data_IF_129925922419
#
_entry.id   IF_129925922419
#
_cell.length_a   1.000
_cell.length_b   1.000
_cell.length_c   1.000
_cell.angle_alpha   90.00
_cell.angle_beta   90.00
_cell.angle_gamma   90.00
#
_symmetry.space_group_name_H-M   'P 1'
#
loop_
_entity.id
_entity.type
_entity.pdbx_description
1 polymer ?
#
# COMPACT_ATOMS: atom_id res chain seq x y z
N UNK A 1 13.24 3.06 -4.72
CA UNK A 1 12.14 2.16 -4.93
C UNK A 1 11.11 2.95 -5.31
N UNK A 2 11.47 3.97 -3.71
CA UNK A 2 10.44 5.02 -4.16
C UNK A 2 10.33 6.30 -5.11
N UNK A 3 11.64 6.67 -5.34
CA UNK A 3 11.99 6.85 -6.35
C UNK A 3 11.51 6.74 -7.77
N UNK A 4 11.07 5.85 -7.96
CA UNK A 4 10.41 4.98 -9.47
C UNK A 4 9.25 5.53 -9.09
N UNK A 5 8.56 5.49 -7.93
CA UNK A 5 7.05 5.81 -7.42
C UNK A 5 6.66 7.60 -7.48
N UNK A 6 7.87 7.90 -7.29
CA UNK A 6 8.00 9.59 -6.95
C UNK A 6 8.26 9.92 -8.66
N UNK A 7 8.71 9.45 -9.89
CA UNK A 7 9.05 9.83 -10.82
C UNK A 7 7.42 9.66 -11.73
N UNK A 8 7.14 8.81 -11.75
CA UNK A 8 5.62 8.36 -11.97
C UNK A 8 4.71 9.41 -11.48
N UNK A 9 4.75 10.04 -10.84
CA UNK A 9 3.64 10.93 -10.00
C UNK A 9 4.57 12.31 -11.10
N UNK A 10 5.85 12.61 -10.87
CA UNK A 10 6.09 13.54 -11.33
C UNK A 10 5.90 13.69 -13.28
N UNK A 11 6.04 12.29 -13.67
CA UNK A 11 5.57 12.12 -14.53
C UNK A 11 4.08 12.74 -15.55
N UNK A 12 3.11 12.65 -14.64
CA UNK A 12 2.09 13.09 -14.60
C UNK A 12 1.52 14.67 -14.14
N UNK A 13 2.59 15.16 -13.38
CA UNK A 13 2.39 16.41 -12.70
C UNK A 13 1.73 16.46 -11.53
N UNK A 14 1.82 15.15 -10.89
CA UNK A 14 1.15 14.71 -9.63
C UNK A 14 2.42 15.86 -8.42
N UNK A 15 3.83 15.12 -8.67
CA UNK A 15 5.00 15.54 -8.40
C UNK A 15 5.77 16.55 -9.35
N UNK A 16 5.85 17.90 -8.94
CA UNK A 16 7.37 18.27 -9.48
C UNK A 16 8.78 17.35 -9.03
N UNK A 17 9.70 17.35 -9.83
CA UNK A 17 10.86 16.81 -9.63
C UNK A 17 12.12 17.41 -9.90
N UNK A 18 13.25 18.17 -9.44
CA UNK A 18 14.33 18.47 -9.24
C UNK A 18 15.67 17.47 -8.95
N UNK A 19 16.42 18.21 -9.64
CA UNK A 19 17.81 17.19 -9.83
C UNK A 19 18.79 18.34 -9.02
N UNK A 20 19.54 17.78 -7.74
CA UNK A 20 20.12 19.14 -7.00
C UNK A 20 21.64 17.88 -7.15
N UNK A 21 22.42 18.34 -6.77
CA UNK A 21 24.07 18.33 -7.25
C UNK A 21 24.20 18.16 -5.67
N UNK A 22 24.82 17.51 -4.98
CA UNK A 22 25.35 17.38 -3.77
C UNK A 22 26.76 18.10 -3.76
N UNK A 23 27.80 18.74 -2.30
CA UNK A 23 29.17 19.16 -2.38
C UNK A 23 29.90 18.30 -3.06
N UNK A 24 29.50 16.60 -3.21
CA UNK A 24 30.35 15.06 -3.57
C UNK A 24 30.66 15.18 -4.68
N UNK A 25 29.71 15.81 -5.62
CA UNK A 25 29.28 15.94 -7.37
C UNK A 25 28.27 14.65 -7.61
N UNK A 26 27.95 14.27 -6.44
CA UNK A 26 26.63 12.67 -6.69
C UNK A 26 25.26 13.66 -6.82
N UNK A 27 24.39 12.90 -7.74
CA UNK A 27 22.76 13.87 -7.84
C UNK A 27 22.12 13.42 -7.05
N UNK A 28 21.49 14.01 -6.12
CA UNK A 28 19.48 13.88 -5.39
C UNK A 28 18.81 14.21 -6.49
N UNK A 29 17.30 13.58 -6.53
CA UNK A 29 16.25 13.87 -7.09
C UNK A 29 15.43 13.97 -5.99
N UNK A 30 15.00 15.99 -5.91
CA UNK A 30 14.35 16.47 -4.73
C UNK A 30 12.70 16.31 -5.40
N UNK A 31 11.65 15.66 -4.75
CA UNK A 31 10.31 15.81 -5.33
C UNK A 31 9.46 16.65 -4.26
N UNK A 32 8.50 17.04 -5.16
CA UNK A 32 7.46 17.87 -4.28
C UNK A 32 6.12 18.10 -5.26
N UNK A 33 5.03 18.34 -4.48
CA UNK A 33 3.76 18.11 -5.10
C UNK A 33 3.95 19.38 -6.43
N UNK A 34 3.52 19.15 -7.34
CA UNK A 34 3.69 19.95 -8.38
C UNK A 34 2.67 21.11 -8.11
N UNK A 35 2.62 22.32 -8.75
CA UNK A 35 1.78 23.52 -8.35
C UNK A 35 0.20 23.03 -8.80
N UNK A 36 0.02 22.33 -9.89
CA UNK A 36 -1.26 22.06 -9.83
C UNK A 36 -2.05 20.81 -8.60
N UNK A 37 -1.31 20.10 -8.28
CA UNK A 37 -1.21 19.19 -6.91
C UNK A 37 -1.71 20.22 -5.91
N UNK A 38 -1.04 21.05 -5.77
CA UNK A 38 -1.02 21.86 -4.55
C UNK A 38 -2.16 22.85 -4.42
N UNK A 39 -2.46 23.10 -5.57
CA UNK A 39 -3.93 23.69 -5.72
C UNK A 39 -5.19 22.80 -5.39
N UNK A 40 -4.77 21.75 -6.16
CA UNK A 40 -5.94 21.05 -5.90
C UNK A 40 -6.02 20.02 -4.92
N UNK A 41 -4.84 20.37 -3.84
CA UNK A 41 -5.02 19.85 -2.09
C UNK A 41 -5.37 20.75 -1.56
N UNK A 42 -5.61 22.15 -1.73
CA UNK A 42 -5.96 23.52 -1.33
C UNK A 42 -7.56 22.83 -1.64
N UNK A 43 -7.73 22.86 -2.77
CA UNK A 43 -9.55 22.86 -2.77
C UNK A 43 -10.48 22.10 -2.13
N UNK A 44 -9.60 20.16 -2.61
CA UNK A 44 -9.60 19.69 -1.77
C UNK A 44 -10.17 19.34 -0.14
N UNK A 45 -8.74 20.59 0.87
CA UNK A 45 -9.22 20.43 1.93
C UNK A 45 -10.79 21.50 1.72
N UNK A 46 -10.38 22.50 1.61
CA UNK A 46 -11.44 23.66 1.44
C UNK A 46 -12.89 23.33 0.75
N UNK A 47 -13.16 22.33 0.30
CA UNK A 47 -14.42 22.33 -0.79
C UNK A 47 -14.55 20.68 -0.81
N UNK A 48 -13.86 19.47 -0.30
CA UNK A 48 -13.94 18.02 -0.34
C UNK A 48 -13.95 17.25 -1.74
N UNK A 49 -13.91 16.54 -1.72
CA UNK A 49 -13.38 15.90 -3.08
C UNK A 49 -11.88 15.15 -3.16
N UNK A 50 -11.39 14.64 -4.02
CA UNK A 50 -10.30 14.08 -4.09
C UNK A 50 -9.30 14.35 -4.90
N UNK A 51 -8.21 14.77 -4.21
CA UNK A 51 -7.34 15.97 -5.65
C UNK A 51 -6.75 15.14 -6.99
N UNK A 52 -6.52 13.89 -6.94
CA UNK A 52 -6.18 12.47 -8.24
C UNK A 52 -7.38 13.54 -8.81
N UNK A 53 -8.62 12.78 -8.06
CA UNK A 53 -10.20 12.65 -9.10
C UNK A 53 -10.69 14.36 -9.93
N UNK A 54 -10.24 15.03 -8.85
CA UNK A 54 -10.22 16.57 -9.86
C UNK A 54 -9.26 17.09 -10.72
N UNK A 55 -8.24 16.34 -11.27
CA UNK A 55 -7.18 16.63 -11.76
C UNK A 55 -7.38 15.96 -13.21
N UNK A 56 -8.19 14.17 -13.61
CA UNK A 56 -7.62 13.26 -14.09
C UNK A 56 -9.13 12.90 -14.10
N UNK A 57 -10.62 13.50 -13.87
CA UNK A 57 -11.64 13.37 -13.75
C UNK A 57 -12.19 12.11 -13.22
N UNK A 58 -11.17 10.79 -12.76
CA UNK A 58 -11.60 9.16 -12.86
C UNK A 58 -10.95 9.09 -11.18
N UNK A 59 -11.17 7.98 -11.00
CA UNK A 59 -11.23 7.16 -9.51
C UNK A 59 -9.62 6.71 -9.42
N UNK A 60 -8.56 6.89 -8.87
CA UNK A 60 -6.98 6.30 -9.17
C UNK A 60 -6.81 5.14 -9.91
N UNK A 61 -8.25 3.90 -9.04
CA UNK A 61 -7.88 2.61 -9.08
C UNK A 61 -8.66 2.29 -10.87
N UNK A 62 -9.29 3.53 -11.64
CA UNK A 62 -10.15 3.43 -12.84
C UNK A 62 -9.30 3.93 -13.62
N UNK A 63 -8.20 4.91 -13.67
CA UNK A 63 -7.55 5.60 -14.22
C UNK A 63 -6.56 5.00 -15.12
N UNK A 64 -5.50 3.68 -14.91
CA UNK A 64 -4.61 2.81 -15.12
C UNK A 64 -5.69 2.13 -16.60
N UNK A 65 -6.98 1.89 -16.44
CA UNK A 65 -8.02 1.87 -17.61
C UNK A 65 -8.27 2.68 -18.87
N UNK A 66 -7.67 4.17 -18.32
CA UNK A 66 -7.85 4.97 -19.36
C UNK A 66 -6.67 5.48 -19.90
N UNK A 67 -5.53 5.10 -19.07
CA UNK A 67 -4.07 5.66 -19.82
C UNK A 67 -3.28 4.61 -19.45
N UNK A 68 -2.94 3.86 -20.78
CA UNK A 68 -2.11 2.88 -20.36
C UNK A 68 -0.87 3.23 -20.37
N UNK A 69 0.21 4.44 -20.50
CA UNK A 69 1.31 4.83 -20.10
C UNK A 69 1.17 4.83 -18.26
N UNK A 70 0.16 5.46 -18.20
CA UNK A 70 0.17 5.43 -16.61
C UNK A 70 0.24 3.97 -16.08
N UNK A 71 -1.09 2.95 -16.17
CA UNK A 71 -1.12 1.97 -15.78
C UNK A 71 0.15 0.68 -16.14
N UNK A 72 1.00 1.26 -17.32
CA UNK A 72 2.46 0.52 -16.99
C UNK A 72 3.37 1.09 -16.06
N UNK A 73 3.59 1.99 -15.64
CA UNK A 73 4.39 2.99 -14.82
C UNK A 73 3.94 1.91 -13.60
N UNK A 74 2.50 2.60 -13.22
CA UNK A 74 1.70 1.93 -11.89
C UNK A 74 1.86 0.67 -11.70
N UNK A 75 1.80 0.08 -12.54
CA UNK A 75 1.80 -1.73 -12.05
C UNK A 75 3.46 -1.99 -12.39
N UNK A 76 4.42 -1.60 -12.86
CA UNK A 76 5.80 -2.02 -12.75
C UNK A 76 6.45 -1.11 -11.29
N UNK A 77 5.51 0.16 -11.01
CA UNK A 77 6.18 0.18 -9.06
C UNK A 77 5.59 -0.63 -8.49
N UNK A 78 4.28 -1.11 -8.52
CA UNK A 78 3.70 -1.92 -7.57
C UNK A 78 4.49 -3.18 -7.36
N UNK A 79 4.60 -3.70 -8.97
CA UNK A 79 4.91 -5.19 -8.83
C UNK A 79 6.31 -5.21 -7.87
N UNK A 80 7.59 -3.88 -8.73
CA UNK A 80 8.70 -3.63 -7.90
C UNK A 80 8.84 -3.80 -6.29
N UNK A 81 7.58 -2.96 -5.73
CA UNK A 81 7.72 -2.71 -4.44
C UNK A 81 6.91 -3.92 -3.76
N UNK A 82 6.36 -4.85 -3.82
CA UNK A 82 5.89 -5.65 -3.24
C UNK A 82 6.65 -6.93 -3.41
N UNK A 83 7.70 -6.98 -4.61
CA UNK A 83 8.64 -8.09 -4.25
C UNK A 83 9.52 -8.19 -3.43
N UNK A 84 10.02 -6.56 -3.13
CA UNK A 84 11.46 -6.36 -2.27
C UNK A 84 10.67 -6.34 -1.10
N UNK A 85 9.15 -6.10 -0.55
CA UNK A 85 8.80 -6.47 0.59
C UNK A 85 8.38 -7.39 0.98
N UNK A 86 7.83 -8.31 0.42
CA UNK A 86 7.25 -9.88 0.11
C UNK A 86 8.55 -10.97 0.52
N UNK A 87 9.71 -10.67 -0.28
CA UNK A 87 10.92 -11.41 -0.35
C UNK A 87 11.71 -11.21 1.15
N UNK A 88 11.86 -10.10 1.92
CA UNK A 88 12.22 -9.58 3.48
C UNK A 88 11.23 -10.18 4.61
N UNK A 89 9.39 -10.26 3.41
CA UNK A 89 8.27 -10.76 4.92
C UNK A 89 8.88 -12.28 4.64
N UNK A 90 9.05 -13.03 3.57
CA UNK A 90 9.42 -14.41 3.78
C UNK A 90 10.32 -15.29 4.67
N UNK A 91 11.87 -14.29 4.80
CA UNK A 91 12.38 -14.40 5.30
C UNK A 91 12.42 -14.52 7.17
N UNK A 92 11.42 -13.69 7.59
CA UNK A 92 11.35 -13.45 9.07
C UNK A 92 9.82 -13.77 9.31
N UNK A 93 8.98 -14.03 8.69
CA UNK A 93 7.25 -14.34 9.03
C UNK A 93 7.55 -16.42 8.54
N UNK A 94 6.67 -16.68 9.50
CA UNK A 94 6.78 -18.44 9.50
C UNK A 94 5.26 -18.63 9.45
N UNK A 95 4.28 -17.71 9.31
CA UNK A 95 3.30 -18.18 9.81
C UNK A 95 2.81 -18.79 8.63
N UNK A 96 3.28 -19.08 7.47
CA UNK A 96 2.77 -19.49 6.14
C UNK A 96 3.04 -21.05 5.85
N UNK A 97 4.27 -21.39 6.76
CA UNK A 97 4.45 -23.01 6.83
C UNK A 97 3.53 -23.57 7.05
N UNK A 98 2.42 -23.64 8.22
CA UNK A 98 1.15 -24.59 8.31
C UNK A 98 -0.31 -24.17 7.53
N UNK A 99 -0.33 -23.48 6.56
CA UNK A 99 -1.26 -22.94 5.71
C UNK A 99 -1.54 -24.23 4.00
N UNK A 100 -2.57 -24.93 4.42
CA UNK A 100 -2.97 -25.41 3.26
C UNK A 100 -3.37 -24.50 2.02
N UNK A 101 -4.43 -23.55 2.38
CA UNK A 101 -4.60 -22.64 1.33
C UNK A 101 -4.47 -21.47 2.12
N UNK A 102 -4.79 -20.14 0.50
CA UNK A 102 -3.96 -18.95 0.91
C UNK A 102 -4.81 -17.75 -0.07
N UNK A 103 -5.55 -17.28 0.61
CA UNK A 103 -6.29 -16.47 -0.45
C UNK A 103 -5.94 -14.80 -0.23
N UNK A 104 -5.31 -14.37 -1.37
CA UNK A 104 -5.10 -12.98 -1.51
C UNK A 104 -6.06 -11.82 -2.09
N UNK A 105 -6.80 -10.71 -1.24
CA UNK A 105 -7.70 -10.09 -1.24
C UNK A 105 -7.23 -8.64 -1.38
N UNK A 106 -7.48 -8.26 -2.86
CA UNK A 106 -7.02 -7.41 -3.63
C UNK A 106 -5.27 -7.15 -3.95
N UNK A 107 -4.85 -8.91 -4.77
CA UNK A 107 -3.78 -9.23 -5.04
C UNK A 107 -3.06 -8.78 -6.00
N UNK A 108 -3.88 -7.65 -7.19
CA UNK A 108 -3.63 -7.56 -8.16
C UNK A 108 -2.87 -8.42 -8.97
N UNK A 109 -2.05 -8.10 -9.69
CA UNK A 109 -1.21 -9.38 -10.72
C UNK A 109 -0.57 -10.35 -9.99
N UNK A 110 -1.19 -10.73 -8.76
CA UNK A 110 -1.18 -12.14 -7.86
C UNK A 110 0.66 -12.45 -7.58
N UNK A 111 1.56 -10.72 -7.70
CA UNK A 111 3.04 -11.11 -7.25
C UNK A 111 3.19 -11.61 -6.25
N UNK A 112 2.45 -11.10 -5.17
CA UNK A 112 2.21 -11.83 -3.68
C UNK A 112 2.66 -13.59 -3.20
N UNK A 113 1.21 -13.83 -3.87
CA UNK A 113 1.23 -15.78 -3.82
C UNK A 113 2.02 -16.18 -5.20
N UNK A 114 2.38 -15.93 -5.96
CA UNK A 114 3.55 -15.97 -6.84
C UNK A 114 4.61 -16.33 -5.85
N UNK A 115 5.17 -15.51 -5.15
CA UNK A 115 6.22 -15.51 -4.10
C UNK A 115 6.19 -16.36 -3.27
N UNK A 116 4.91 -16.57 -2.65
CA UNK A 116 4.20 -17.64 -1.68
C UNK A 116 4.72 -18.91 -2.18
N UNK A 117 3.73 -19.05 -3.03
CA UNK A 117 3.64 -19.99 -3.27
C UNK A 117 5.36 -20.55 -4.30
N UNK A 118 6.17 -20.18 -4.15
CA UNK A 118 7.30 -20.51 -5.05
C UNK A 118 8.45 -20.87 -3.29
N UNK A 119 7.73 -20.48 -2.69
CA UNK A 119 8.58 -20.62 -1.53
C UNK A 119 7.76 -22.10 -0.54
N UNK A 120 6.48 -21.83 -0.52
CA UNK A 120 5.72 -22.76 -0.01
C UNK A 120 4.45 -23.81 -1.18
N UNK A 121 4.90 -24.70 -1.77
CA UNK A 121 4.70 -24.82 -3.15
C UNK A 121 3.13 -25.96 -2.49
N UNK A 122 2.81 -26.30 -1.44
CA UNK A 122 1.54 -27.21 -0.84
C UNK A 122 0.76 -25.98 -0.23
N UNK A 123 0.93 -24.72 -0.60
CA UNK A 123 -0.43 -23.49 -0.55
C UNK A 123 -1.46 -23.76 -1.63
N UNK A 124 -2.48 -24.00 -1.49
CA UNK A 124 -3.12 -23.43 -2.84
C UNK A 124 -3.64 -22.01 -2.62
N UNK A 125 -3.08 -21.12 -3.88
CA UNK A 125 -3.18 -19.97 -3.60
C UNK A 125 -4.25 -19.56 -4.76
N UNK A 126 -5.59 -18.62 -4.38
CA UNK A 126 -6.33 -17.85 -4.75
C UNK A 126 -6.48 -16.31 -4.76
N UNK A 127 -5.89 -15.78 -5.83
CA UNK A 127 -5.92 -14.36 -6.06
C UNK A 127 -7.39 -14.13 -6.64
N UNK A 128 -7.76 -12.46 -5.53
CA UNK A 128 -9.12 -11.72 -5.50
C UNK A 128 -8.77 -10.58 -5.26
N UNK A 129 -9.29 -9.87 -6.36
CA UNK A 129 -9.89 -8.33 -6.81
C UNK A 129 -11.13 -7.88 -7.52
N UNK A 130 -11.54 -6.87 -7.17
CA UNK A 130 -12.64 -5.82 -7.43
C UNK A 130 -13.62 -6.36 -8.41
N UNK A 131 -15.46 -6.24 -8.61
CA UNK A 131 -16.75 -6.85 -8.32
C UNK A 131 -17.26 -7.99 -9.26
N UNK A 132 -16.16 -8.60 -9.53
CA UNK A 132 -16.41 -10.43 -9.13
C UNK A 132 -16.26 -10.87 -8.18
N UNK A 133 -16.20 -10.14 -7.16
CA UNK A 133 -15.09 -10.32 -5.71
C UNK A 133 -15.80 -9.83 -4.67
N UNK A 134 -15.79 -8.97 -3.74
CA UNK A 134 -16.17 -9.03 -2.30
C UNK A 134 -17.65 -9.42 -2.08
N UNK A 135 -19.04 -9.31 -2.77
CA UNK A 135 -19.82 -9.14 -2.51
C UNK A 135 -20.68 -10.44 -1.92
N UNK A 136 -19.42 -11.64 -1.83
CA UNK A 136 -20.00 -12.94 -1.78
C UNK A 136 -18.73 -13.55 -1.25
N UNK A 137 -17.48 -12.70 -0.58
CA UNK A 137 -16.45 -13.53 0.08
C UNK A 137 -17.33 -14.65 1.24
N UNK A 138 -16.33 -15.80 1.14
CA UNK A 138 -17.02 -16.82 2.10
C UNK A 138 -16.58 -16.85 3.63
N UNK A 139 -17.12 -17.12 4.59
CA UNK A 139 -17.08 -17.35 5.82
C UNK A 139 -15.88 -18.18 5.99
N UNK A 140 -14.86 -17.65 6.64
CA UNK A 140 -13.39 -18.27 6.46
C UNK A 140 -13.78 -19.33 8.27
N UNK A 141 -13.01 -20.53 8.53
CA UNK A 141 -13.17 -21.16 9.02
C UNK A 141 -12.39 -20.83 10.51
N UNK A 142 -13.18 -21.24 11.73
CA UNK A 142 -12.83 -20.68 12.97
C UNK A 142 -11.37 -20.71 13.23
N UNK A 143 -10.53 -21.88 12.86
CA UNK A 143 -9.28 -21.95 12.93
C UNK A 143 -8.22 -21.26 11.99
N UNK A 144 -8.91 -20.27 11.31
CA UNK A 144 -8.44 -19.23 9.83
C UNK A 144 -7.85 -17.59 10.73
N UNK A 145 -7.00 -17.21 10.18
CA UNK A 145 -6.66 -16.11 10.77
C UNK A 145 -6.57 -15.21 9.12
N UNK A 146 -6.27 -13.84 9.54
CA UNK A 146 -6.47 -12.82 8.29
C UNK A 146 -4.84 -12.27 8.62
N UNK A 147 -3.80 -12.30 7.47
CA UNK A 147 -2.61 -11.81 7.70
C UNK A 147 -2.91 -10.13 7.08
N UNK A 148 -2.81 -9.35 7.51
CA UNK A 148 -2.47 -7.66 6.86
C UNK A 148 -1.31 -7.38 6.64
N UNK A 149 -0.69 -6.71 6.07
CA UNK A 149 0.55 -6.38 6.10
C UNK A 149 0.55 -4.64 5.70
N UNK A 150 0.40 -3.77 6.63
CA UNK A 150 0.24 -2.33 6.55
C UNK A 150 1.62 -1.70 7.19
N UNK A 151 1.68 -0.46 6.63
CA UNK A 151 2.31 0.67 7.29
C UNK A 151 1.33 0.75 8.91
N UNK A 152 2.33 1.38 9.78
CA UNK A 152 2.06 1.40 11.46
C UNK A 152 1.73 3.19 11.52
N UNK A 153 0.96 3.85 11.69
CA UNK A 153 1.25 5.33 11.82
C UNK A 153 1.27 5.55 13.44
N UNK A 154 2.17 6.40 13.92
CA UNK A 154 2.15 6.33 15.46
C UNK A 154 1.72 7.28 15.61
N UNK A 155 1.01 7.36 17.27
CA UNK A 155 0.47 8.11 17.67
C UNK A 155 1.37 9.44 18.32
N UNK A 156 2.46 9.56 18.77
CA UNK A 156 3.35 10.64 18.97
C UNK A 156 3.82 11.48 17.13
N UNK A 157 4.13 12.87 17.08
CA UNK A 157 4.73 13.17 15.85
C UNK A 157 6.43 12.99 16.66
N UNK A 158 6.97 11.81 15.44
CA UNK A 158 8.61 11.85 15.54
C UNK A 158 9.43 12.43 14.18
N UNK A 159 10.53 12.45 14.17
CA UNK A 159 10.92 12.64 13.01
C UNK A 159 12.24 11.79 12.27
N UNK A 160 11.52 10.51 12.57
CA UNK A 160 12.69 9.24 12.36
C UNK A 160 12.27 9.49 10.69
N UNK A 161 13.49 8.42 9.78
CA UNK A 161 13.11 8.21 8.57
C UNK A 161 11.82 7.44 7.85
N UNK A 162 11.77 6.37 8.69
CA UNK A 162 10.67 5.77 9.17
C UNK A 162 9.11 6.38 8.84
N UNK A 163 8.73 7.12 9.88
CA UNK A 163 8.14 7.87 10.46
C UNK A 163 7.91 8.82 9.28
N UNK A 164 8.54 9.68 8.72
CA UNK A 164 8.80 11.01 7.42
C UNK A 164 7.97 10.35 6.38
N UNK A 165 8.21 8.83 5.81
CA UNK A 165 7.98 7.85 4.69
C UNK A 165 6.57 7.65 4.96
N UNK A 166 6.22 7.15 6.54
CA UNK A 166 4.70 6.72 6.36
C UNK A 166 3.89 8.09 6.67
N UNK A 167 4.04 8.64 6.90
CA UNK A 167 3.31 10.43 7.07
C UNK A 167 3.29 10.93 5.23
N UNK A 168 4.29 10.79 4.62
CA UNK A 168 4.42 10.51 3.63
C UNK A 168 3.34 10.12 2.42
N UNK A 169 3.16 8.79 3.06
CA UNK A 169 2.68 7.43 2.38
C UNK A 169 0.74 7.85 2.54
N UNK A 170 0.31 8.55 3.88
CA UNK A 170 -0.76 8.51 4.28
C UNK A 170 -1.11 10.46 3.94
N UNK A 171 -0.54 10.81 3.22
CA UNK A 171 -0.34 12.20 2.62
C UNK A 171 -1.13 12.01 0.98
N UNK A 172 -0.19 10.88 0.54
CA UNK A 172 -0.70 10.14 -0.76
C UNK A 172 -1.74 10.00 -0.83
N UNK A 173 -2.15 8.94 0.50
CA UNK A 173 -3.57 8.47 0.50
C UNK A 173 -4.80 9.38 0.25
N UNK A 174 -4.15 10.59 1.02
CA UNK A 174 -5.31 12.04 0.92
C UNK A 174 -5.55 12.35 -0.51
N UNK A 175 -4.23 12.13 -1.40
CA UNK A 175 -4.19 12.74 -2.34
C UNK A 175 -5.15 11.63 -3.64
N UNK A 176 -5.49 10.58 -3.66
CA UNK A 176 -5.92 9.72 -4.71
C UNK A 176 -6.77 8.85 -4.38
N UNK A 177 -7.14 8.43 -2.75
CA UNK A 177 -8.07 7.79 -2.27
C UNK A 177 -8.97 8.22 -1.37
N UNK A 178 -10.71 7.89 -1.76
CA UNK A 178 -11.29 8.46 -0.69
C UNK A 178 -11.46 8.07 0.46
N UNK A 179 -11.27 8.53 1.35
CA UNK A 179 -11.24 7.81 2.87
C UNK A 179 -10.13 7.37 3.37
N UNK A 180 -8.93 6.69 2.02
CA UNK A 180 -7.87 6.00 2.72
C UNK A 180 -6.90 7.31 3.27
N UNK A 181 -6.59 6.13 4.36
CA UNK A 181 -5.80 6.61 5.59
C UNK A 181 -4.67 5.33 5.94
N UNK A 182 -3.46 5.88 6.60
CA UNK A 182 -2.95 4.73 7.38
C UNK A 182 -3.09 4.97 8.61
N UNK A 183 -3.21 4.09 9.56
CA UNK A 183 -3.98 3.44 10.98
C UNK A 183 -3.14 3.25 12.09
N UNK A 184 -3.15 3.59 13.14
CA UNK A 184 -2.20 3.07 14.25
C UNK A 184 -2.61 1.89 14.53
N UNK A 185 -1.55 1.80 15.81
CA UNK A 185 -1.98 0.10 16.16
C UNK A 185 -3.64 0.20 16.71
N UNK A 186 -4.02 0.87 17.70
CA UNK A 186 -5.17 1.15 18.58
C UNK A 186 -6.26 1.33 17.26
N UNK A 187 -6.37 1.58 16.26
CA UNK A 187 -7.58 1.83 15.13
C UNK A 187 -7.55 0.37 14.96
N UNK A 188 -6.39 -0.50 14.17
CA UNK A 188 -6.35 -1.74 13.76
C UNK A 188 -7.04 -2.58 14.54
N UNK A 189 -6.73 -2.44 16.38
CA UNK A 189 -7.58 -3.31 17.07
C UNK A 189 -8.53 -3.13 17.33
N UNK A 190 -9.20 -1.23 17.30
CA UNK A 190 -10.63 -1.39 16.77
C UNK A 190 -11.21 -1.88 16.36
N UNK A 191 -10.68 -2.03 14.80
CA UNK A 191 -11.16 -2.74 13.70
C UNK A 191 -11.22 -4.55 13.78
N UNK A 192 -10.34 -5.02 14.03
CA UNK A 192 -10.42 -6.15 14.18
C UNK A 192 -11.60 -6.47 15.50
N UNK A 193 -11.46 -5.65 16.36
CA UNK A 193 -12.33 -6.44 17.36
C UNK A 193 -13.97 -5.54 16.48
N UNK A 194 -13.86 -5.17 15.53
CA UNK A 194 -15.54 -4.67 15.36
C UNK A 194 -15.99 -5.49 14.30
N UNK A 195 -14.52 -6.34 13.67
CA UNK A 195 -15.22 -7.23 12.58
C UNK A 195 -15.05 -8.50 13.11
N UNK A 196 -15.05 -8.69 14.40
CA UNK A 196 -15.68 -9.76 15.32
C UNK A 196 -14.59 -10.61 15.77
N UNK A 197 -13.29 -10.05 15.63
CA UNK A 197 -11.95 -10.82 15.31
C UNK A 197 -11.61 -10.75 17.40
N UNK A 198 -10.98 -12.15 17.86
CA UNK A 198 -10.44 -11.96 19.26
C UNK A 198 -9.13 -10.88 19.56
N UNK A 199 -8.49 -10.40 18.70
CA UNK A 199 -7.49 -9.96 18.97
C UNK A 199 -6.18 -9.70 17.52
N UNK A 200 -5.20 -9.08 17.64
CA UNK A 200 -4.41 -9.13 16.95
C UNK A 200 -2.60 -9.74 17.32
N UNK A 201 -1.94 -10.46 16.83
CA UNK A 201 -0.44 -10.88 16.85
C UNK A 201 0.04 -9.76 15.79
N UNK A 202 1.20 -8.92 16.63
CA UNK A 202 2.37 -8.12 15.59
C UNK A 202 3.26 -9.19 15.27
N UNK A 203 3.45 -9.78 14.43
CA UNK A 203 4.41 -11.23 14.21
C UNK A 203 5.83 -10.52 13.99
N UNK A 204 6.36 -10.04 12.98
CA UNK A 204 7.36 -8.73 12.39
C UNK A 204 7.06 -7.59 11.67
N UNK A 205 8.09 -7.12 11.14
CA UNK A 205 7.98 -5.76 10.72
C UNK A 205 9.32 -6.05 9.56
N UNK A 206 8.83 -5.08 8.37
CA UNK A 206 9.87 -5.58 7.28
C UNK A 206 9.51 -4.21 6.45
N UNK A 207 10.53 -3.43 6.03
CA UNK A 207 10.91 -2.53 5.46
C UNK A 207 9.46 -1.08 5.57
N UNK A 208 9.41 -1.16 6.53
CA UNK A 208 8.31 -0.38 7.41
C UNK A 208 7.21 -0.83 7.61
N UNK A 209 6.52 -2.29 7.51
CA UNK A 209 5.69 -2.61 7.12
C UNK A 209 5.47 -3.65 7.85
N UNK A 210 4.19 -3.84 9.05
CA UNK A 210 4.17 -4.79 9.46
C UNK A 210 3.45 -6.16 8.99
N UNK A 211 3.77 -7.40 9.96
CA UNK A 211 2.65 -8.47 9.69
C UNK A 211 1.79 -8.54 10.60
N UNK A 212 0.93 -8.56 10.52
CA UNK A 212 -0.31 -8.91 11.46
C UNK A 212 -1.09 -9.76 11.33
N UNK A 213 -1.48 -10.66 12.17
CA UNK A 213 -2.18 -12.09 12.64
C UNK A 213 -3.54 -11.81 13.15
N UNK A 214 -4.85 -11.69 12.45
CA UNK A 214 -6.33 -11.00 13.56
C UNK A 214 -6.67 -12.95 13.22
N UNK A 215 -7.07 -13.02 14.59
CA UNK A 215 -7.18 -14.18 15.02
C UNK A 215 -8.79 -14.09 15.25
N UNK A 216 -9.45 -15.52 15.44
CA UNK A 216 -11.03 -15.44 16.01
C UNK A 216 -11.00 -16.33 17.38
#
# INVERSE_FOLDING_TARGET
MLDRILRLLASHSLLSCSVVADDNGSFERLYSLAPASKSQLKDAVLGGGIPFNRVHGAHAFEYPGLDQRFNQVFNTAMYNHTTIVIKKILDLYKGFESLEQLVDVGGGLGVTLRLITSKYPNIKAINFDLPHVIKHAPAYPDNGKVIVVEALLPVGAETSSSMKTTSQIDVLMMTQTPGGKERSQQEFLALANAAGFNGIRFECSACNFWVMEFFK
#
